data_IF_614122590787
#
_entry.id   IF_614122590787
#
_cell.length_a   1.000
_cell.length_b   1.000
_cell.length_c   1.000
_cell.angle_alpha   90.00
_cell.angle_beta   90.00
_cell.angle_gamma   90.00
#
_symmetry.space_group_name_H-M   'P 1'
#
loop_
_entity.id
_entity.type
_entity.pdbx_description
1 polymer ?
#
# COMPACT_ATOMS: atom_id res chain seq x y z
N UNK A 1 -0.83 -19.70 20.27
CA UNK A 1 -0.88 -18.28 19.81
C UNK A 1 -0.66 -17.79 18.78
N UNK A 2 -1.63 -17.66 17.96
CA UNK A 2 -1.18 -17.48 16.61
C UNK A 2 -2.52 -16.44 16.05
N UNK A 3 -3.24 -17.25 16.21
CA UNK A 3 -5.49 -16.63 16.02
C UNK A 3 -5.23 -15.21 16.57
N UNK A 4 -4.64 -14.39 17.78
CA UNK A 4 -5.14 -13.38 18.39
C UNK A 4 -4.13 -12.73 17.80
N UNK A 5 -2.84 -12.49 17.31
CA UNK A 5 -2.35 -11.51 16.36
C UNK A 5 -2.40 -11.43 15.76
N UNK A 6 -3.46 -12.29 14.48
CA UNK A 6 -3.90 -11.59 13.21
C UNK A 6 -5.43 -11.09 13.32
N UNK A 7 -5.77 -11.61 14.64
CA UNK A 7 -7.34 -10.92 15.01
C UNK A 7 -7.27 -9.34 15.50
N UNK A 8 -5.75 -9.19 16.07
CA UNK A 8 -5.23 -7.92 15.81
C UNK A 8 -5.23 -6.90 15.34
N UNK A 9 -4.50 -7.25 14.25
CA UNK A 9 -4.09 -7.08 12.75
C UNK A 9 -5.07 -6.70 11.98
N UNK A 10 -5.92 -7.80 11.82
CA UNK A 10 -7.31 -7.86 11.69
C UNK A 10 -7.91 -6.41 12.02
N UNK A 11 -8.63 -6.28 12.60
CA UNK A 11 -8.70 -5.32 13.94
C UNK A 11 -8.54 -3.80 13.14
N UNK A 12 -7.00 -3.46 13.44
CA UNK A 12 -6.36 -2.59 13.55
C UNK A 12 -6.61 -2.23 11.92
N UNK A 13 -6.16 -2.56 11.10
CA UNK A 13 -6.59 -2.68 9.74
C UNK A 13 -7.95 -2.35 9.31
N UNK A 14 -8.71 -2.42 10.26
CA UNK A 14 -10.39 -2.26 9.53
C UNK A 14 -10.83 -1.02 10.21
N UNK A 15 -10.17 -0.85 11.77
CA UNK A 15 -10.13 0.63 12.19
C UNK A 15 -9.41 1.58 11.45
N UNK A 16 -8.02 1.42 10.79
CA UNK A 16 -7.35 2.13 10.19
C UNK A 16 -8.37 2.80 8.70
N UNK A 17 -8.54 1.71 7.75
CA UNK A 17 -9.58 1.81 6.68
C UNK A 17 -10.71 2.81 7.16
N UNK A 18 -11.52 2.51 8.03
CA UNK A 18 -12.84 3.32 8.79
C UNK A 18 -12.16 4.68 9.21
N UNK A 19 -11.21 5.22 9.77
CA UNK A 19 -10.78 6.01 9.63
C UNK A 19 -10.10 7.17 8.36
N UNK A 20 -9.62 6.17 7.35
CA UNK A 20 -8.83 6.99 6.40
C UNK A 20 -9.96 7.26 5.56
N UNK A 21 -10.63 6.36 5.19
CA UNK A 21 -12.02 6.94 4.19
C UNK A 21 -13.28 7.59 4.47
N UNK A 22 -13.21 7.80 6.49
CA UNK A 22 -13.69 8.81 7.07
C UNK A 22 -13.56 10.84 6.21
N UNK A 23 -14.54 10.88 5.35
CA UNK A 23 -14.86 11.98 5.63
C UNK A 23 -14.82 13.42 6.13
N UNK A 24 -13.71 14.35 6.13
CA UNK A 24 -13.14 15.39 6.94
C UNK A 24 -14.13 16.28 6.62
N UNK A 25 -14.34 17.28 7.75
CA UNK A 25 -15.74 18.65 7.66
C UNK A 25 -15.36 19.47 7.08
N UNK A 26 -13.88 19.71 7.33
CA UNK A 26 -13.37 20.87 6.43
C UNK A 26 -13.11 21.23 4.65
N UNK A 27 -13.72 19.78 4.30
CA UNK A 27 -13.36 19.92 2.63
C UNK A 27 -14.35 19.16 1.96
N UNK A 28 -14.67 17.75 2.98
CA UNK A 28 -15.27 16.72 2.51
C UNK A 28 -14.63 15.51 1.63
N UNK A 29 -13.48 16.01 1.70
CA UNK A 29 -12.50 14.61 1.21
C UNK A 29 -12.14 13.79 2.56
N UNK A 30 -11.70 12.44 2.22
CA UNK A 30 -11.04 11.33 3.53
C UNK A 30 -9.24 10.87 2.71
N UNK A 31 -9.02 10.83 3.64
CA UNK A 31 -7.32 10.44 3.75
C UNK A 31 -6.99 9.45 2.54
N UNK A 32 -7.86 8.74 2.29
CA UNK A 32 -7.38 7.75 1.11
C UNK A 32 -7.83 8.27 -0.14
N UNK A 33 -8.40 9.77 -0.55
CA UNK A 33 -8.92 10.34 -1.39
C UNK A 33 -7.37 11.34 -1.91
N UNK A 34 -7.43 11.75 -0.97
CA UNK A 34 -5.61 12.79 -0.59
C UNK A 34 -4.86 11.28 -0.89
N UNK A 35 -4.58 10.25 -0.52
CA UNK A 35 -3.83 9.03 -1.06
C UNK A 35 -4.04 9.30 -2.72
N UNK A 36 -5.03 8.96 -3.03
CA UNK A 36 -5.17 8.38 -4.58
C UNK A 36 -4.85 9.43 -5.46
N UNK A 37 -5.06 11.15 -5.34
CA UNK A 37 -4.82 11.97 -6.09
C UNK A 37 -3.40 11.93 -6.12
N UNK A 38 -2.29 11.41 -5.04
CA UNK A 38 -1.21 11.14 -4.78
C UNK A 38 -0.24 10.20 -5.52
N UNK A 39 -1.13 8.90 -5.58
CA UNK A 39 -0.44 7.73 -6.47
C UNK A 39 -0.56 7.74 -7.24
N UNK A 40 -0.63 8.66 -8.43
CA UNK A 40 -0.43 8.56 -9.51
C UNK A 40 1.05 8.70 -10.11
N UNK A 41 2.01 9.55 -9.02
CA UNK A 41 3.16 9.63 -9.01
C UNK A 41 3.48 8.63 -8.12
N UNK A 42 3.09 7.75 -7.69
CA UNK A 42 3.93 6.47 -6.75
C UNK A 42 4.02 5.22 -7.46
N UNK A 43 2.82 5.73 -8.65
CA UNK A 43 2.81 4.29 -9.30
C UNK A 43 3.54 4.03 -10.45
N UNK A 44 4.56 5.09 -11.20
CA UNK A 44 5.55 5.26 -11.91
C UNK A 44 6.75 4.71 -11.52
N UNK A 45 6.74 4.97 -9.79
CA UNK A 45 8.28 4.78 -9.09
C UNK A 45 8.09 3.73 -8.63
N UNK A 46 6.96 3.29 -8.43
CA UNK A 46 6.85 1.79 -7.60
C UNK A 46 6.75 0.89 -9.36
N UNK A 47 6.58 0.67 -10.17
CA UNK A 47 6.59 0.00 -11.00
C UNK A 47 8.11 -0.02 -11.56
N UNK A 48 8.74 1.34 -12.05
CA UNK A 48 10.27 0.84 -12.11
C UNK A 48 11.08 0.66 -11.58
N UNK A 49 10.80 0.62 -10.37
CA UNK A 49 11.18 -0.59 -8.73
C UNK A 49 11.21 -1.67 -9.16
N UNK A 50 10.28 -1.99 -9.16
CA UNK A 50 9.32 -3.69 -9.64
C UNK A 50 9.99 -4.23 -10.88
N UNK A 51 10.33 -3.52 -12.03
CA UNK A 51 10.94 -3.72 -13.27
C UNK A 51 12.74 -3.95 -13.00
N UNK A 52 13.30 -3.36 -12.02
CA UNK A 52 14.49 -3.29 -11.83
C UNK A 52 14.97 -4.66 -10.96
N UNK A 53 14.38 -4.62 -9.80
CA UNK A 53 13.99 -6.21 -9.14
C UNK A 53 13.62 -7.06 -9.86
N UNK A 54 13.24 -7.28 -11.22
CA UNK A 54 12.68 -8.63 -11.96
C UNK A 54 13.48 -8.65 -12.72
N UNK A 55 14.27 -7.74 -13.10
CA UNK A 55 15.36 -7.78 -14.35
C UNK A 55 16.93 -8.17 -13.36
N UNK A 56 17.29 -8.05 -12.19
CA UNK A 56 18.07 -8.23 -11.46
C UNK A 56 17.74 -9.82 -11.07
N UNK A 57 16.83 -10.36 -10.51
CA UNK A 57 16.11 -11.35 -10.75
C UNK A 57 16.54 -12.38 -11.75
N UNK A 58 16.16 -12.04 -12.69
CA UNK A 58 16.40 -13.02 -14.18
C UNK A 58 17.99 -12.99 -14.38
N UNK A 59 18.82 -12.10 -14.68
CA UNK A 59 19.94 -11.90 -14.20
C UNK A 59 20.92 -12.87 -13.72
N UNK A 60 20.39 -12.85 -12.50
CA UNK A 60 20.40 -13.82 -11.33
C UNK A 60 20.50 -15.54 -11.54
N UNK A 61 18.79 -15.10 -12.19
CA UNK A 61 18.72 -16.74 -12.00
C UNK A 61 18.87 -17.68 -13.76
N UNK A 62 19.78 -16.25 -14.91
CA UNK A 62 20.23 -17.12 -16.18
C UNK A 62 21.74 -17.24 -15.85
N UNK A 63 22.37 -16.86 -14.66
CA UNK A 63 23.69 -17.35 -14.32
C UNK A 63 23.62 -18.63 -13.31
N UNK A 64 23.15 -19.42 -12.89
CA UNK A 64 22.98 -20.31 -12.23
C UNK A 64 21.82 -21.46 -13.29
#
# INVERSE_FOLDING_TARGET
MGILKYAVLGAAAIYGFKYATKKRAADGKSLIDDLKEKVPAYIDKIKNYSEKIRQDYRQTSDLY
#
